data_IF_889179450835
#
_entry.id   IF_889179450835
#
_cell.length_a   1.000
_cell.length_b   1.000
_cell.length_c   1.000
_cell.angle_alpha   90.00
_cell.angle_beta   90.00
_cell.angle_gamma   90.00
#
_symmetry.space_group_name_H-M   'P 1'
#
loop_
_entity.id
_entity.type
_entity.pdbx_description
1 polymer ?
#
# COMPACT_ATOMS: atom_id res chain seq x y z
N UNK A 1 -1.38 -25.08 1.39
CA UNK A 1 -0.68 -24.26 1.38
C UNK A 1 -0.84 -23.30 0.90
N UNK A 2 -1.25 -22.48 2.21
CA UNK A 2 -1.39 -21.02 2.01
C UNK A 2 -0.08 -20.71 1.97
N UNK A 3 0.08 -19.54 1.49
CA UNK A 3 1.23 -18.79 1.37
C UNK A 3 1.20 -17.54 2.02
N UNK A 4 1.85 -16.79 2.05
CA UNK A 4 1.78 -15.80 3.55
C UNK A 4 1.13 -14.72 2.47
N UNK A 5 1.12 -14.48 1.22
CA UNK A 5 0.47 -13.47 0.70
C UNK A 5 -1.06 -13.68 0.77
N UNK A 6 -1.24 -14.81 1.29
CA UNK A 6 -2.89 -14.78 1.58
C UNK A 6 -3.06 -13.84 2.73
N UNK A 7 -2.30 -13.56 3.45
CA UNK A 7 -2.93 -12.18 4.71
C UNK A 7 -2.83 -11.05 4.22
N UNK A 8 -2.47 -10.84 3.16
CA UNK A 8 -2.70 -9.48 2.18
C UNK A 8 -3.91 -8.69 2.60
N UNK A 9 -4.30 -8.04 2.91
CA UNK A 9 -5.50 -7.48 2.77
C UNK A 9 -6.10 -6.64 1.24
N UNK A 10 -5.10 -6.49 0.97
CA UNK A 10 -5.58 -5.92 -0.61
C UNK A 10 -4.28 -6.66 -1.87
N UNK A 11 -5.14 -6.81 -2.62
CA UNK A 11 -4.58 -7.42 -3.93
C UNK A 11 -3.30 -6.51 -5.15
N UNK A 12 -2.97 -6.82 -5.91
CA UNK A 12 -2.05 -6.39 -6.64
C UNK A 12 -3.20 -6.05 -8.00
N UNK A 13 -3.06 -4.84 -8.32
CA UNK A 13 -3.71 -4.09 -9.17
C UNK A 13 -4.77 -2.89 -8.30
N UNK A 14 -5.09 -3.22 -7.06
CA UNK A 14 -6.20 -2.58 -6.38
C UNK A 14 -6.01 -1.44 -6.10
N UNK A 15 -6.71 -0.65 -6.48
CA UNK A 15 -6.27 0.99 -6.00
C UNK A 15 -6.56 1.29 -4.59
N UNK A 16 -5.54 1.89 -3.90
CA UNK A 16 -6.11 2.36 -2.42
C UNK A 16 -5.60 3.79 -2.27
N UNK A 17 -6.26 4.47 -1.33
CA UNK A 17 -5.34 5.58 -0.73
C UNK A 17 -4.59 5.41 0.41
N UNK A 18 -3.51 5.93 0.03
CA UNK A 18 -2.23 6.30 1.29
C UNK A 18 -2.20 7.37 1.80
N UNK A 19 -2.09 7.52 2.83
CA UNK A 19 -1.86 8.58 4.03
C UNK A 19 -0.57 8.10 4.62
N UNK A 20 0.20 9.14 4.51
CA UNK A 20 1.78 9.55 5.23
C UNK A 20 1.67 9.95 6.56
N UNK A 21 1.88 9.71 7.26
CA UNK A 21 2.21 10.25 8.75
C UNK A 21 0.71 10.25 9.26
N UNK A 22 0.79 11.13 11.01
CA UNK A 22 -0.15 11.15 11.58
C UNK A 22 -1.43 11.86 11.00
N UNK A 23 -0.82 13.09 10.78
CA UNK A 23 -1.46 14.00 10.30
C UNK A 23 -2.17 13.90 9.07
N UNK A 24 -2.07 13.23 8.24
CA UNK A 24 -1.92 13.14 6.57
C UNK A 24 -2.54 13.61 6.16
N UNK A 25 -1.52 15.05 5.58
CA UNK A 25 -1.67 16.36 5.45
C UNK A 25 -0.17 16.38 4.82
N UNK A 26 0.49 17.31 4.29
CA UNK A 26 1.35 17.40 3.41
C UNK A 26 1.44 17.29 2.21
N UNK A 27 0.51 16.71 1.76
CA UNK A 27 0.51 16.18 0.14
C UNK A 27 1.07 15.48 -0.62
N UNK A 28 1.18 14.64 0.36
CA UNK A 28 1.99 13.07 0.46
C UNK A 28 0.69 12.12 0.12
N UNK A 29 -0.73 12.21 0.68
CA UNK A 29 -1.39 11.27 0.29
C UNK A 29 -2.00 11.60 -0.74
N UNK A 30 -2.86 9.97 -1.65
CA UNK A 30 -3.29 9.81 -2.68
C UNK A 30 -3.40 8.87 -2.77
N UNK A 31 -3.97 8.60 -4.62
CA UNK A 31 -4.55 7.35 -5.02
C UNK A 31 -3.33 7.05 -5.61
N UNK A 32 -3.06 5.16 -5.26
CA UNK A 32 -2.12 4.45 -5.76
C UNK A 32 -2.59 3.27 -6.05
N UNK A 33 -1.87 2.45 -7.14
CA UNK A 33 -2.30 1.20 -7.14
C UNK A 33 -1.29 0.38 -6.74
N UNK A 34 -1.62 -0.89 -6.37
CA UNK A 34 -0.82 -1.96 -5.99
C UNK A 34 0.14 -2.83 -6.96
N UNK A 35 1.26 -2.36 -7.01
CA UNK A 35 2.11 -3.13 -7.65
C UNK A 35 2.88 -4.47 -7.27
N UNK A 36 3.10 -4.73 -6.06
CA UNK A 36 3.59 -6.13 -5.61
C UNK A 36 2.91 -6.47 -4.29
N UNK A 37 2.53 -7.64 -3.78
CA UNK A 37 2.92 -8.16 -2.59
C UNK A 37 3.88 -7.93 -1.95
N UNK A 38 4.13 -7.54 -0.58
CA UNK A 38 5.71 -7.87 -0.35
C UNK A 38 5.36 -8.60 1.27
N UNK A 39 6.71 -8.92 1.75
CA UNK A 39 6.50 -9.69 3.02
C UNK A 39 6.02 -9.26 4.06
N UNK A 40 5.35 -9.52 5.08
CA UNK A 40 4.80 -9.03 5.81
C UNK A 40 6.33 -8.20 6.83
N UNK A 41 6.14 -7.00 7.56
CA UNK A 41 7.36 -6.81 8.36
C UNK A 41 6.76 -7.20 10.06
N UNK A 42 7.18 -7.63 10.60
CA UNK A 42 6.08 -7.81 12.07
C UNK A 42 4.90 -8.36 11.64
N UNK A 43 3.70 -7.25 12.15
CA UNK A 43 2.34 -7.83 11.88
C UNK A 43 1.62 -7.14 11.24
N UNK A 44 2.89 -6.77 10.12
CA UNK A 44 2.14 -5.64 9.24
C UNK A 44 2.67 -5.92 7.67
N UNK A 45 1.39 -6.19 6.75
CA UNK A 45 2.29 -6.52 5.30
C UNK A 45 2.48 -5.61 4.77
N UNK A 46 3.00 -5.66 4.16
CA UNK A 46 3.75 -4.24 3.02
C UNK A 46 3.46 -4.53 2.00
N UNK A 47 3.68 -3.41 0.99
CA UNK A 47 2.70 -3.17 -0.21
C UNK A 47 4.50 -2.41 -1.70
N UNK A 48 4.21 -2.73 -2.80
CA UNK A 48 4.25 -1.71 -3.34
C UNK A 48 3.57 -1.30 -3.73
N UNK A 49 3.58 0.14 -3.91
CA UNK A 49 2.69 1.01 -4.57
C UNK A 49 2.98 2.16 -5.46
N UNK A 50 2.26 2.28 -6.29
CA UNK A 50 2.54 3.28 -7.03
C UNK A 50 1.60 4.37 -7.86
N UNK A 51 1.69 5.48 -7.99
CA UNK A 51 0.72 6.92 -8.20
C UNK A 51 1.20 7.15 -9.45
N UNK A 52 0.44 7.25 -10.47
CA UNK A 52 0.74 7.97 -11.66
C UNK A 52 1.65 9.32 -11.81
N UNK A 53 0.92 10.18 -10.74
CA UNK A 53 1.69 11.43 -10.79
C UNK A 53 3.34 11.33 -9.92
N UNK A 54 3.82 10.20 -9.84
CA UNK A 54 5.05 10.04 -9.46
C UNK A 54 5.51 8.53 -10.00
N UNK A 55 6.93 8.77 -9.95
CA UNK A 55 8.21 8.07 -11.31
C UNK A 55 8.68 7.09 -10.23
N UNK A 56 8.18 6.79 -9.39
CA UNK A 56 8.76 5.78 -8.20
C UNK A 56 7.73 5.21 -7.52
N UNK A 57 7.98 3.69 -7.22
CA UNK A 57 6.95 2.80 -6.44
C UNK A 57 7.29 3.20 -4.86
N UNK A 58 6.46 2.94 -4.59
CA UNK A 58 6.80 3.29 -2.62
C UNK A 58 6.53 1.72 -1.94
N UNK A 59 7.39 1.71 -1.09
CA UNK A 59 6.91 0.37 -0.37
C UNK A 59 6.25 1.09 1.08
N UNK A 60 5.04 0.46 1.24
CA UNK A 60 4.33 1.36 2.42
C UNK A 60 3.55 -0.17 3.15
N UNK A 61 3.45 0.64 4.29
CA UNK A 61 2.72 -0.46 4.99
C UNK A 61 1.11 -0.89 5.10
N UNK A 62 0.66 -1.72 5.13
CA UNK A 62 -0.84 -2.13 5.29
C UNK A 62 -1.30 -1.33 5.62
N UNK A 63 -0.98 -0.70 7.43
CA UNK A 63 -1.15 0.29 8.37
C UNK A 63 -1.47 1.94 7.76
N UNK A 64 -1.21 1.62 6.30
CA UNK A 64 -0.83 3.32 6.03
C UNK A 64 -1.89 3.49 4.80
N UNK A 65 -2.39 2.42 4.81
CA UNK A 65 -3.18 2.35 3.26
C UNK A 65 -5.07 1.94 3.86
N UNK A 66 -5.68 2.82 2.61
CA UNK A 66 -6.95 2.11 2.64
C UNK A 66 -7.74 2.26 1.91
N UNK A 67 -8.53 1.80 1.74
CA UNK A 67 -9.48 0.91 0.21
C UNK A 67 -10.05 2.08 -0.18
N UNK A 68 -9.40 2.63 -1.70
CA UNK A 68 -10.17 3.41 -2.36
C UNK A 68 -11.19 4.09 -2.84
N UNK A 69 -11.75 2.99 -3.12
CA UNK A 69 -13.25 2.81 -3.08
C UNK A 69 -14.44 1.92 -3.35
#
# INVERSE_FOLDING_TARGET
LEDTLSEHKFKVGQTVHFTSGPYGRGGVGGIYKITQLLPAEGDDSQYRIKSANEPHERVVKESQLNRAS
#
